data_IF_458101793626
#
_entry.id   IF_458101793626
#
_cell.length_a   1.000
_cell.length_b   1.000
_cell.length_c   1.000
_cell.angle_alpha   90.00
_cell.angle_beta   90.00
_cell.angle_gamma   90.00
#
_symmetry.space_group_name_H-M   'P 1'
#
loop_
_entity.id
_entity.type
_entity.pdbx_description
1 polymer ?
#
# COMPACT_ATOMS: atom_id res chain seq x y z
N UNK A 1 -17.66 7.90 7.59
CA UNK A 1 -16.76 9.08 7.16
C UNK A 1 -15.70 8.97 6.34
N UNK A 2 -15.17 9.07 5.08
CA UNK A 2 -14.27 9.06 4.37
C UNK A 2 -12.84 9.70 4.92
N UNK A 3 -11.87 8.79 4.86
CA UNK A 3 -10.44 9.25 5.91
C UNK A 3 -9.62 9.96 4.42
N UNK A 4 -8.99 10.89 5.39
CA UNK A 4 -7.72 11.75 4.41
C UNK A 4 -6.64 11.39 5.15
N UNK A 5 -5.47 11.52 3.89
CA UNK A 5 -4.06 11.06 4.01
C UNK A 5 -3.22 11.99 3.76
N UNK A 6 -2.23 12.75 4.50
CA UNK A 6 -1.64 14.27 3.70
C UNK A 6 -0.15 13.58 3.48
N UNK A 7 0.42 13.15 2.30
CA UNK A 7 1.38 12.83 1.79
C UNK A 7 2.49 14.43 1.96
N UNK A 8 3.33 14.01 3.07
CA UNK A 8 4.53 15.21 2.99
C UNK A 8 6.04 15.19 2.24
N UNK A 9 6.00 16.37 1.27
CA UNK A 9 7.19 16.48 0.87
C UNK A 9 8.43 16.27 1.49
N UNK A 10 9.39 15.33 1.10
CA UNK A 10 10.46 14.65 1.78
C UNK A 10 11.29 15.81 2.61
N UNK A 11 11.68 17.17 1.32
CA UNK A 11 12.20 18.35 2.13
C UNK A 11 11.73 19.12 3.32
N UNK A 12 9.71 18.92 3.54
CA UNK A 12 8.89 19.72 4.71
C UNK A 12 9.76 18.22 6.01
N UNK A 13 10.05 17.61 5.24
CA UNK A 13 10.51 16.82 7.12
C UNK A 13 12.33 16.86 6.78
N UNK A 14 12.81 16.95 6.00
CA UNK A 14 14.63 17.31 6.16
C UNK A 14 14.34 18.63 7.04
N UNK A 15 13.74 19.58 6.68
CA UNK A 15 13.54 21.01 6.68
C UNK A 15 13.30 21.26 8.48
N UNK A 16 12.11 20.18 8.96
CA UNK A 16 11.54 20.25 10.48
C UNK A 16 12.17 19.49 11.19
N UNK A 17 13.62 18.55 11.06
CA UNK A 17 13.70 17.69 11.75
C UNK A 17 15.96 18.08 12.50
N UNK A 18 16.17 18.33 13.21
CA UNK A 18 17.64 18.62 13.55
C UNK A 18 18.62 17.29 13.00
N UNK A 19 18.47 16.58 11.98
CA UNK A 19 19.87 15.41 11.21
C UNK A 19 19.61 15.51 9.98
N UNK A 20 19.50 16.84 9.67
CA UNK A 20 19.29 16.95 8.15
C UNK A 20 19.87 16.66 7.01
N UNK A 21 21.54 16.67 6.93
CA UNK A 21 22.24 15.85 5.97
C UNK A 21 22.05 14.52 5.54
N UNK A 22 21.93 13.38 6.18
CA UNK A 22 22.13 12.03 5.54
C UNK A 22 21.37 11.42 5.78
N UNK A 23 19.82 11.54 5.82
CA UNK A 23 18.90 10.81 6.10
C UNK A 23 18.45 10.17 5.09
N UNK A 24 18.27 9.24 5.22
CA UNK A 24 18.11 8.25 4.23
C UNK A 24 16.54 8.26 4.06
N UNK A 25 15.91 8.00 2.98
CA UNK A 25 14.17 7.74 2.84
C UNK A 25 13.68 6.53 3.89
N UNK A 26 14.39 6.04 4.24
CA UNK A 26 13.61 4.64 5.21
C UNK A 26 13.44 5.23 6.61
N UNK A 27 14.72 6.31 6.92
CA UNK A 27 14.57 7.04 8.31
C UNK A 27 13.26 8.04 7.99
N UNK A 28 13.10 8.79 7.11
CA UNK A 28 11.74 10.07 6.74
C UNK A 28 10.64 8.79 7.42
N UNK A 29 10.17 7.70 6.98
CA UNK A 29 8.93 7.31 6.99
C UNK A 29 8.60 7.54 8.66
N UNK A 30 9.79 7.84 9.30
CA UNK A 30 9.37 7.38 11.03
C UNK A 30 8.80 8.92 11.58
N UNK A 31 8.82 10.27 10.63
CA UNK A 31 8.38 11.23 10.78
C UNK A 31 6.99 11.69 9.87
N UNK A 32 6.53 10.78 9.42
CA UNK A 32 5.18 10.88 8.99
C UNK A 32 4.20 10.31 9.45
N UNK A 33 2.75 10.63 9.27
CA UNK A 33 1.73 9.52 9.36
C UNK A 33 1.85 8.60 9.43
N UNK A 34 1.02 7.54 9.78
CA UNK A 34 0.36 6.44 9.52
C UNK A 34 -1.07 6.02 9.18
N UNK A 35 -1.47 5.88 8.36
CA UNK A 35 -2.79 5.54 7.76
C UNK A 35 -3.08 3.66 8.59
N UNK A 36 -3.32 3.39 9.52
CA UNK A 36 -3.41 2.74 10.17
C UNK A 36 -5.07 1.98 9.69
N UNK A 37 -4.68 0.56 9.13
CA UNK A 37 -5.70 -0.33 8.73
C UNK A 37 -6.25 -1.01 10.08
N UNK A 38 -7.23 -0.54 10.20
CA UNK A 38 -7.67 -0.96 11.49
C UNK A 38 -9.54 -1.04 11.74
N UNK A 39 -9.86 -1.38 10.45
CA UNK A 39 -11.57 -1.55 9.73
C UNK A 39 -11.19 -2.86 9.02
N UNK A 40 -11.95 -3.84 9.77
CA UNK A 40 -12.36 -5.04 9.58
C UNK A 40 -13.79 -5.75 9.40
N UNK A 41 -14.70 -4.90 7.92
CA UNK A 41 -15.95 -5.14 8.27
C UNK A 41 -16.54 -6.41 7.83
N UNK A 42 -15.46 -7.48 7.25
CA UNK A 42 -15.73 -8.68 7.54
C UNK A 42 -14.96 -9.65 8.47
N UNK A 43 -14.75 -8.99 9.59
CA UNK A 43 -14.49 -10.06 10.64
C UNK A 43 -14.99 -11.08 11.35
N UNK A 44 -14.59 -12.29 10.85
CA UNK A 44 -15.24 -13.47 11.31
C UNK A 44 -14.40 -14.63 12.24
N UNK A 45 -13.04 -13.89 12.63
CA UNK A 45 -11.86 -14.69 13.19
C UNK A 45 -11.48 -13.70 14.78
N UNK A 46 -12.34 -12.72 14.61
CA UNK A 46 -11.24 -11.91 15.85
C UNK A 46 -9.60 -11.47 15.27
N UNK A 47 -9.08 -11.74 14.28
CA UNK A 47 -7.92 -11.75 13.83
C UNK A 47 -7.82 -10.73 13.82
N UNK A 48 -7.07 -9.63 14.09
CA UNK A 48 -6.83 -8.41 13.37
C UNK A 48 -5.38 -7.99 13.76
N UNK A 49 -4.36 -8.34 12.47
CA UNK A 49 -2.72 -7.71 12.74
C UNK A 49 -2.85 -6.42 12.27
N UNK A 50 -2.12 -6.11 13.64
CA UNK A 50 -1.03 -4.58 13.33
C UNK A 50 -0.48 -4.16 11.93
N UNK A 51 -1.52 -3.29 11.48
CA UNK A 51 -0.83 -2.87 9.76
C UNK A 51 -1.14 -1.21 9.85
N UNK A 52 -0.31 -0.89 8.89
CA UNK A 52 -0.48 0.49 8.24
C UNK A 52 0.75 0.80 6.99
N UNK A 53 -0.04 1.52 6.34
CA UNK A 53 1.01 2.51 5.07
C UNK A 53 1.57 3.90 5.98
N UNK A 54 2.64 4.23 4.85
CA UNK A 54 2.87 5.63 5.35
C UNK A 54 3.78 6.00 3.99
N UNK A 55 3.13 7.39 3.16
CA UNK A 55 3.54 8.05 2.27
C UNK A 55 4.35 8.90 2.10
N UNK A 56 5.56 9.30 1.32
CA UNK A 56 6.06 10.71 1.11
C UNK A 56 6.48 10.53 -0.50
N UNK A 57 6.73 12.10 -0.54
CA UNK A 57 6.28 12.36 -2.17
C UNK A 57 8.16 13.14 -1.61
N UNK A 58 8.42 13.32 -3.50
CA UNK A 58 9.33 14.41 -4.39
C UNK A 58 8.90 14.76 -5.13
N UNK A 59 9.67 15.33 -5.93
CA UNK A 59 9.57 15.99 -7.67
C UNK A 59 9.49 14.46 -8.34
N UNK A 60 9.70 13.50 -8.34
CA UNK A 60 10.00 12.44 -8.83
C UNK A 60 8.82 11.72 -8.76
N UNK A 61 8.15 11.43 -7.86
CA UNK A 61 7.14 10.66 -7.54
C UNK A 61 7.13 10.21 -5.58
N UNK A 62 6.42 9.20 -5.39
CA UNK A 62 6.04 8.69 -4.21
C UNK A 62 6.97 8.07 -3.48
N UNK A 63 7.35 7.63 -2.24
CA UNK A 63 7.83 6.75 -1.54
C UNK A 63 6.60 6.14 -0.71
N UNK A 64 6.25 4.66 -0.84
CA UNK A 64 5.46 4.15 0.09
C UNK A 64 5.83 3.23 0.94
N UNK A 65 5.34 2.82 1.90
CA UNK A 65 5.85 1.79 3.03
C UNK A 65 4.64 1.19 3.36
N UNK A 66 5.00 0.12 3.36
CA UNK A 66 3.84 -0.90 3.91
C UNK A 66 4.47 -2.09 5.11
N UNK A 67 3.81 -1.31 6.27
CA UNK A 67 4.10 -2.46 7.14
C UNK A 67 2.83 -3.10 7.89
N UNK A 68 3.42 -4.59 8.38
CA UNK A 68 2.68 -5.19 8.86
C UNK A 68 3.25 -6.01 10.35
N UNK A 69 2.90 -6.65 10.78
CA UNK A 69 2.56 -7.41 12.27
C UNK A 69 1.92 -8.78 12.42
N UNK A 70 2.60 -10.22 12.14
CA UNK A 70 1.60 -11.02 12.50
C UNK A 70 2.48 -11.96 13.30
N UNK A 71 1.48 -13.26 13.77
CA UNK A 71 2.04 -14.10 14.67
C UNK A 71 2.86 -15.14 13.54
N UNK A 72 2.06 -15.31 12.72
CA UNK A 72 2.53 -16.24 11.48
C UNK A 72 2.69 -15.65 10.03
N UNK A 73 3.95 -15.46 9.37
CA UNK A 73 3.85 -15.12 8.06
C UNK A 73 4.14 -16.23 7.34
N UNK A 74 2.93 -15.94 5.80
CA UNK A 74 3.02 -17.20 5.03
C UNK A 74 3.56 -16.11 3.50
N UNK A 75 4.20 -16.60 2.72
CA UNK A 75 5.10 -16.40 1.41
C UNK A 75 4.99 -17.36 0.75
N UNK A 76 4.67 -18.30 -0.11
CA UNK A 76 4.42 -19.00 -1.02
C UNK A 76 4.77 -18.48 -2.82
N UNK A 77 3.97 -17.16 -2.90
CA UNK A 77 4.00 -17.07 -4.32
C UNK A 77 5.32 -16.18 -4.65
N UNK A 78 6.33 -16.96 -5.43
CA UNK A 78 7.52 -16.22 -5.80
C UNK A 78 7.96 -15.41 -7.21
N UNK A 79 6.45 -15.41 -8.09
CA UNK A 79 6.48 -15.18 -9.13
C UNK A 79 5.57 -13.64 -9.19
N UNK A 80 5.87 -12.33 -10.09
CA UNK A 80 5.35 -11.24 -10.45
C UNK A 80 3.72 -12.04 -11.17
N UNK A 81 2.94 -11.28 -10.69
CA UNK A 81 1.52 -11.28 -10.82
C UNK A 81 0.80 -12.78 -10.34
N UNK A 82 2.03 -13.56 -9.71
CA UNK A 82 1.14 -14.51 -8.88
C UNK A 82 -0.04 -14.25 -7.79
N UNK A 83 -1.00 -14.78 -7.69
CA UNK A 83 -2.04 -14.46 -6.67
C UNK A 83 -1.36 -14.10 -5.09
N UNK A 84 -0.74 -13.29 -4.48
CA UNK A 84 -0.19 -13.01 -3.21
C UNK A 84 -0.79 -12.25 -1.99
N UNK A 85 -2.23 -12.27 -2.86
CA UNK A 85 -3.60 -12.23 -2.09
C UNK A 85 -3.99 -13.12 -0.87
N UNK A 86 -3.46 -14.82 -1.71
CA UNK A 86 -3.52 -15.45 -0.50
C UNK A 86 -2.45 -15.87 -0.02
N UNK A 87 -1.13 -15.26 -0.04
CA UNK A 87 -0.11 -15.40 1.36
C UNK A 87 -0.62 -14.20 2.19
N UNK A 88 0.29 -13.79 3.24
CA UNK A 88 0.11 -13.02 3.91
C UNK A 88 0.13 -11.31 3.44
N UNK A 89 -0.49 -10.83 2.94
CA UNK A 89 -0.66 -9.73 2.14
C UNK A 89 -0.85 -8.25 2.37
N UNK A 90 0.24 -7.26 1.32
CA UNK A 90 -0.67 -5.75 2.20
C UNK A 90 -0.61 -5.39 0.59
N UNK A 91 -2.17 -4.93 0.80
CA UNK A 91 -2.00 -4.09 -0.70
C UNK A 91 -2.36 -2.33 -0.86
N UNK A 92 -2.21 -1.76 -1.72
CA UNK A 92 -2.02 0.05 -2.09
C UNK A 92 -3.09 0.08 -3.45
N UNK A 93 -4.18 0.20 -3.36
CA UNK A 93 -5.29 0.55 -4.61
C UNK A 93 -5.01 1.95 -4.29
N UNK A 94 -4.88 2.66 -6.34
CA UNK A 94 -4.38 3.81 -6.09
C UNK A 94 -4.89 4.53 -7.65
N UNK A 95 -5.96 5.86 -6.98
CA UNK A 95 -6.52 6.35 -8.44
C UNK A 95 -5.65 7.66 -8.74
N UNK A 96 -4.31 7.80 -9.15
CA UNK A 96 -3.94 8.82 -9.08
C UNK A 96 -4.23 10.39 -9.92
N UNK A 97 -5.71 10.28 -10.97
CA UNK A 97 -6.04 10.78 -11.76
C UNK A 97 -7.62 11.04 -11.36
N UNK A 98 -8.52 10.94 -10.12
CA UNK A 98 -9.89 10.70 -9.69
C UNK A 98 -10.64 11.64 -10.71
N UNK A 99 -10.17 12.86 -11.02
CA UNK A 99 -11.04 13.74 -11.90
C UNK A 99 -11.02 13.52 -13.85
N UNK A 100 -10.40 12.69 -14.01
CA UNK A 100 -9.84 12.40 -15.71
C UNK A 100 -10.52 10.76 -15.65
N UNK A 101 -10.38 10.18 -14.68
CA UNK A 101 -10.59 8.47 -14.81
C UNK A 101 -11.18 7.62 -13.46
N UNK A 102 -11.79 6.69 -14.09
CA UNK A 102 -12.38 5.48 -12.87
C UNK A 102 -11.42 4.79 -12.34
N UNK A 103 -10.55 4.42 -13.14
CA UNK A 103 -9.08 2.87 -13.44
C UNK A 103 -8.53 3.40 -12.29
N UNK A 104 -8.30 2.54 -11.68
CA UNK A 104 -6.76 2.66 -10.61
C UNK A 104 -5.90 1.65 -10.51
N UNK A 105 -4.92 1.44 -10.22
CA UNK A 105 -4.18 0.76 -9.60
C UNK A 105 -3.93 -0.42 -8.41
N UNK A 106 -3.87 -1.50 -8.83
CA UNK A 106 -3.94 -2.02 -7.80
C UNK A 106 -2.32 -2.61 -7.12
N UNK A 107 -1.77 -2.20 -6.28
CA UNK A 107 -0.15 -2.68 -5.92
C UNK A 107 -0.82 -3.88 -4.66
N UNK A 108 -0.17 -5.20 -4.43
CA UNK A 108 -0.18 -6.16 -3.87
C UNK A 108 1.16 -6.89 -3.34
N UNK A 109 1.26 -6.97 -2.59
CA UNK A 109 2.58 -7.24 -2.21
C UNK A 109 2.31 -8.42 -1.28
N UNK A 110 3.34 -9.75 -1.49
CA UNK A 110 3.23 -10.70 -0.43
C UNK A 110 4.56 -10.12 0.52
N UNK A 111 5.34 -11.15 2.20
CA UNK A 111 6.77 -10.38 2.65
C UNK A 111 7.58 -10.95 1.88
N UNK A 112 8.01 -11.35 0.83
CA UNK A 112 8.85 -11.58 -0.04
C UNK A 112 9.18 -10.23 -1.25
N UNK A 113 8.32 -9.82 -1.49
CA UNK A 113 7.93 -8.18 -2.09
C UNK A 113 7.54 -9.11 -3.62
N UNK A 114 7.45 -10.03 -3.51
CA UNK A 114 6.56 -10.37 -4.66
C UNK A 114 4.95 -9.74 -5.06
N UNK A 115 5.19 -9.09 -6.32
CA UNK A 115 4.20 -7.94 -6.64
C UNK A 115 2.90 -8.22 -7.29
N UNK A 116 2.25 -8.29 -7.78
CA UNK A 116 0.85 -8.41 -8.35
C UNK A 116 0.51 -6.68 -8.32
N UNK A 117 0.39 -6.49 -9.53
CA UNK A 117 -0.22 -5.28 -10.15
C UNK A 117 -1.06 -5.38 -11.30
N UNK A 118 -2.57 -4.41 -11.09
CA UNK A 118 -2.97 -4.45 -11.66
C UNK A 118 -3.57 -2.91 -12.43
N UNK A 119 -4.03 -2.95 -13.08
CA UNK A 119 -4.78 -1.63 -13.65
C UNK A 119 -6.16 -1.96 -14.33
N UNK A 120 -6.94 -1.21 -13.63
CA UNK A 120 -8.72 -1.22 -14.84
C UNK A 120 -9.77 -0.59 -13.60
N UNK A 121 -10.90 -0.91 -13.79
CA UNK A 121 -12.31 0.27 -13.07
C UNK A 121 -12.61 -0.62 -12.30
N UNK A 122 -12.42 -2.15 -11.94
CA UNK A 122 -13.21 -3.10 -10.74
C UNK A 122 -11.92 -4.21 -11.10
N UNK A 123 -12.88 -5.35 -10.64
CA UNK A 123 -11.78 -6.57 -10.14
C UNK A 123 -11.79 -7.53 -11.91
N UNK A 124 -13.25 -7.67 -12.39
CA UNK A 124 -12.88 -7.74 -13.72
C UNK A 124 -12.39 -7.12 -15.02
N UNK A 125 -12.27 -6.01 -14.77
CA UNK A 125 -12.34 -5.36 -16.03
C UNK A 125 -10.77 -4.53 -16.06
N UNK A 126 -9.71 -5.30 -14.81
CA UNK A 126 -8.18 -5.19 -14.83
C UNK A 126 -7.45 -6.02 -15.62
N UNK A 127 -6.28 -5.27 -16.55
CA UNK A 127 -5.09 -6.36 -17.16
C UNK A 127 -4.30 -5.92 -16.11
N UNK A 128 -3.21 -7.20 -16.11
CA UNK A 128 -1.96 -6.78 -15.14
C UNK A 128 -0.88 -6.40 -15.63
N UNK A 129 0.05 -5.90 -15.17
CA UNK A 129 0.98 -4.74 -16.00
C UNK A 129 2.26 -5.15 -15.15
N UNK A 130 2.17 -6.16 -14.11
CA UNK A 130 3.40 -6.33 -13.35
C UNK A 130 4.69 -6.74 -14.09
N UNK A 131 4.31 -7.74 -15.30
CA UNK A 131 5.38 -8.15 -15.79
C UNK A 131 6.20 -7.05 -16.95
N UNK A 132 5.67 -5.63 -16.63
CA UNK A 132 6.64 -4.52 -17.06
C UNK A 132 7.71 -4.29 -15.87
N UNK A 133 8.80 -3.87 -16.38
CA UNK A 133 10.25 -4.13 -16.06
C UNK A 133 9.81 -3.02 -14.59
N UNK A 134 10.16 -4.07 -13.82
CA UNK A 134 9.17 -3.34 -11.65
C UNK A 134 10.62 -3.14 -11.48
N UNK A 135 11.75 -2.71 -12.18
CA UNK A 135 13.07 -2.18 -11.20
C UNK A 135 12.89 -0.69 -11.15
N UNK A 136 11.73 -0.40 -11.69
CA UNK A 136 10.95 1.37 -11.79
C UNK A 136 10.84 1.72 -10.59
N UNK A 137 10.14 0.25 -9.41
CA UNK A 137 9.24 0.50 -8.39
C UNK A 137 10.61 0.26 -7.00
N UNK A 138 11.51 -0.32 -7.53
CA UNK A 138 12.91 -0.28 -6.49
C UNK A 138 12.31 -0.79 -5.29
N UNK A 139 11.16 -2.02 -5.20
CA UNK A 139 10.82 -3.10 -4.38
C UNK A 139 11.85 -3.22 -3.24
N UNK A 140 11.37 -3.05 -2.15
CA UNK A 140 13.06 -3.80 -1.00
C UNK A 140 11.27 -4.25 0.31
N UNK A 141 12.02 -5.59 0.69
CA UNK A 141 11.10 -5.92 1.96
C UNK A 141 12.14 -6.42 2.95
N UNK A 142 11.33 -6.25 4.04
CA UNK A 142 12.38 -6.50 5.56
C UNK A 142 11.45 -7.60 6.33
N UNK A 143 12.00 -8.59 6.61
CA UNK A 143 11.47 -9.06 7.69
C UNK A 143 12.00 -9.44 9.38
N UNK A 144 11.61 -8.80 9.97
CA UNK A 144 11.93 -9.47 11.22
C UNK A 144 11.09 -10.48 11.88
N UNK A 145 12.08 -11.15 13.46
CA UNK A 145 11.25 -11.86 14.31
C UNK A 145 11.38 -10.96 15.65
N UNK A 146 10.87 -11.13 16.41
CA UNK A 146 10.72 -10.27 17.90
C UNK A 146 9.75 -11.32 18.30
N UNK A 147 10.55 -11.83 19.50
CA UNK A 147 9.66 -12.73 20.91
C UNK A 147 9.41 -11.32 22.17
N UNK A 148 8.00 -11.34 21.94
CA UNK A 148 7.81 -10.48 23.07
C UNK A 148 6.26 -11.24 24.13
N UNK A 149 6.55 -11.41 25.37
CA UNK A 149 5.60 -11.98 26.57
C UNK A 149 5.33 -13.50 25.91
N UNK A 150 6.49 -14.00 26.00
CA UNK A 150 5.90 -15.85 25.44
C UNK A 150 6.03 -15.95 24.23
N UNK A 151 5.95 -15.46 22.92
CA UNK A 151 5.22 -15.13 21.08
C UNK A 151 6.06 -14.60 20.49
N UNK A 152 6.30 -14.96 19.59
CA UNK A 152 6.98 -15.20 18.27
C UNK A 152 5.94 -13.80 17.24
N UNK A 153 6.37 -12.56 17.33
CA UNK A 153 5.67 -11.79 16.61
C UNK A 153 6.87 -11.42 15.14
N UNK A 154 6.54 -11.22 13.83
CA UNK A 154 6.81 -11.08 12.99
C UNK A 154 6.52 -9.62 12.27
N UNK A 155 7.47 -8.91 12.38
CA UNK A 155 7.23 -7.75 11.43
C UNK A 155 8.10 -7.76 9.85
N UNK A 156 7.16 -7.43 9.18
CA UNK A 156 7.44 -6.99 7.82
C UNK A 156 7.00 -6.00 7.40
N UNK A 157 7.59 -5.47 5.99
CA UNK A 157 7.36 -4.18 5.18
C UNK A 157 7.63 -4.47 3.75
N UNK A 158 7.22 -3.61 3.19
CA UNK A 158 7.78 -3.67 1.45
C UNK A 158 7.58 -1.87 1.49
N UNK A 159 8.97 -1.71 1.02
CA UNK A 159 8.99 -0.40 0.98
C UNK A 159 9.02 -0.24 -0.66
N UNK A 160 8.35 0.36 -1.89
CA UNK A 160 8.44 1.05 -3.23
C UNK A 160 8.78 2.13 -3.57
N UNK A 161 9.07 2.76 -4.55
CA UNK A 161 9.16 3.98 -5.41
C UNK A 161 7.81 3.94 -6.33
N UNK A 162 6.58 4.86 -6.66
CA UNK A 162 6.59 4.84 -7.82
C UNK A 162 6.32 6.12 -8.66
N UNK A 163 7.35 6.34 -9.55
CA UNK A 163 7.37 6.94 -10.50
C UNK A 163 6.03 8.32 -10.93
N UNK A 164 6.16 9.62 -10.74
CA UNK A 164 4.95 10.54 -11.41
C UNK A 164 4.70 10.08 -12.75
N UNK A 165 6.00 9.91 -13.42
CA UNK A 165 6.18 9.80 -15.07
C UNK A 165 5.46 8.47 -15.36
N UNK A 166 5.51 7.23 -14.00
CA UNK A 166 4.84 6.09 -14.56
C UNK A 166 3.11 6.15 -14.30
N UNK A 167 2.81 6.93 -13.54
CA UNK A 167 1.48 7.19 -13.22
C UNK A 167 1.03 8.23 -14.45
N UNK A 168 1.51 9.13 -15.25
CA UNK A 168 1.36 9.70 -16.54
C UNK A 168 1.23 8.73 -17.27
N UNK A 169 2.04 8.04 -17.59
CA UNK A 169 2.16 7.23 -18.60
C UNK A 169 0.95 6.42 -18.53
N UNK A 170 0.73 5.36 -17.55
CA UNK A 170 0.04 4.31 -17.34
C UNK A 170 -1.95 4.90 -17.36
N UNK A 171 -1.82 6.35 -17.09
CA UNK A 171 -3.02 6.88 -16.95
C UNK A 171 -3.66 7.77 -18.60
N UNK A 172 -1.91 7.38 -19.14
CA UNK A 172 -2.51 9.08 -20.51
C UNK A 172 -2.34 10.21 -20.45
N UNK A 173 -2.48 10.82 -19.37
CA UNK A 173 -2.94 11.79 -18.48
C UNK A 173 -1.70 12.79 -18.83
N UNK A 174 -1.19 13.63 -19.49
CA UNK A 174 -0.23 14.62 -20.46
C UNK A 174 -0.33 15.81 -19.39
N UNK A 175 0.75 16.37 -18.73
CA UNK A 175 1.03 17.65 -18.01
C UNK A 175 -0.33 18.46 -16.93
N UNK A 176 -1.11 17.05 -16.45
CA UNK A 176 -1.66 17.62 -15.13
C UNK A 176 -0.82 17.56 -14.07
N UNK A 177 -1.01 18.20 -12.96
CA UNK A 177 -0.19 18.31 -11.38
C UNK A 177 -1.11 17.20 -10.50
N UNK A 178 -0.23 16.34 -10.06
CA UNK A 178 -1.14 15.51 -8.93
C UNK A 178 -1.25 16.25 -7.84
N UNK A 179 -2.20 16.47 -7.15
CA UNK A 179 -2.20 17.08 -6.10
C UNK A 179 -3.08 16.13 -5.39
N UNK A 180 -4.29 16.05 -5.85
CA UNK A 180 -5.25 15.26 -4.90
C UNK A 180 -5.68 13.96 -5.85
N UNK A 181 -5.38 12.83 -5.13
CA UNK A 181 -5.66 11.23 -5.35
C UNK A 181 -6.61 10.72 -4.59
N UNK A 182 -7.15 9.42 -5.21
CA UNK A 182 -7.88 8.53 -4.33
C UNK A 182 -7.60 7.75 -4.15
N UNK A 183 -7.66 6.53 -2.82
CA UNK A 183 -6.96 5.06 -2.60
C UNK A 183 -7.39 5.06 -1.34
N UNK A 184 -7.18 3.33 -1.01
CA UNK A 184 -7.00 2.97 -0.13
C UNK A 184 -5.85 1.85 0.17
N UNK A 185 -5.68 1.37 1.52
CA UNK A 185 -4.88 0.61 2.08
C UNK A 185 -5.47 -0.47 2.64
N UNK A 186 -4.50 -2.25 2.28
CA UNK A 186 -5.57 -3.48 3.00
C UNK A 186 -4.54 -4.20 3.48
N UNK A 187 -5.34 -4.72 4.33
CA UNK A 187 -4.21 -5.77 4.76
C UNK A 187 -5.16 -7.30 4.60
N UNK A 188 -4.29 -8.58 3.72
CA UNK A 188 -5.36 -9.62 3.99
C UNK A 188 -4.69 -10.89 4.18
N UNK A 189 -5.18 -11.89 3.54
CA UNK A 189 -4.21 -13.63 3.66
C UNK A 189 -5.40 -13.99 3.64
N UNK A 190 -6.34 -14.51 2.20
CA UNK A 190 -7.40 -15.73 1.94
C UNK A 190 -6.75 -17.02 2.59
N UNK A 191 -5.62 -17.39 2.18
CA UNK A 191 -5.16 -18.73 2.78
C UNK A 191 -4.31 -19.04 3.49
N UNK A 192 -4.45 -17.92 4.82
CA UNK A 192 -3.47 -17.65 5.99
C UNK A 192 -4.07 -18.77 6.76
N UNK A 193 -3.34 -19.08 8.19
CA UNK A 193 -4.24 -19.94 9.42
C UNK A 193 -5.18 -19.19 9.96
N UNK A 194 -5.36 -17.81 9.37
CA UNK A 194 -6.17 -16.64 9.79
C UNK A 194 -7.18 -15.85 9.12
N UNK A 195 -7.56 -16.24 7.79
CA UNK A 195 -8.16 -15.62 6.99
C UNK A 195 -8.76 -14.18 6.93
N UNK A 196 -8.28 -13.17 7.02
CA UNK A 196 -8.64 -11.69 7.53
C UNK A 196 -8.50 -10.40 6.12
N UNK A 197 -9.46 -10.02 6.40
CA UNK A 197 -10.02 -8.94 5.48
C UNK A 197 -9.73 -6.91 6.09
N UNK A 198 -9.26 -6.72 6.37
CA UNK A 198 -9.03 -5.11 6.99
C UNK A 198 -7.86 -4.27 6.06
N UNK A 199 -8.88 -2.96 5.97
CA UNK A 199 -8.58 -1.88 4.93
C UNK A 199 -8.36 -0.26 5.97
N UNK A 200 -8.29 0.47 5.29
CA UNK A 200 -7.57 2.11 6.04
C UNK A 200 -8.90 2.71 5.43
N UNK A 201 -9.58 2.85 4.84
CA UNK A 201 -10.60 3.52 4.75
C UNK A 201 -11.52 2.23 4.85
N UNK A 202 -12.60 2.56 5.78
CA UNK A 202 -13.97 1.52 5.71
C UNK A 202 -15.07 1.54 4.70
N UNK A 203 -15.19 0.31 4.16
CA UNK A 203 -16.35 -0.51 2.70
C UNK A 203 -17.38 -0.82 3.32
N UNK A 204 -18.19 -0.61 3.33
CA UNK A 204 -20.20 -1.14 3.86
C UNK A 204 -21.00 -1.94 2.63
N UNK A 205 -20.07 -2.62 2.39
CA UNK A 205 -20.56 -3.93 1.82
C UNK A 205 -20.61 -5.17 2.62
N UNK A 206 -21.61 -6.02 2.39
CA UNK A 206 -21.73 -7.32 2.96
C UNK A 206 -20.74 -8.34 2.82
N UNK A 207 -20.23 -8.32 1.47
CA UNK A 207 -19.37 -9.70 1.62
C UNK A 207 -17.45 -9.26 1.04
N UNK A 208 -17.04 -9.79 1.31
CA UNK A 208 -15.27 -9.27 1.09
C UNK A 208 -14.95 -9.08 -0.04
N UNK A 209 -14.92 -7.57 -0.60
CA UNK A 209 -14.13 -7.27 -1.91
C UNK A 209 -13.54 -5.59 -1.64
N UNK A 210 -12.36 -5.30 -2.04
CA UNK A 210 -11.53 -4.93 -2.15
C UNK A 210 -11.67 -3.63 -3.23
N UNK A 211 -12.38 -4.20 -4.43
CA UNK A 211 -12.33 -3.55 -5.56
C UNK A 211 -13.41 -2.51 -5.27
N UNK A 212 -13.55 -1.60 -4.75
CA UNK A 212 -15.19 -0.60 -4.30
C UNK A 212 -14.07 0.64 -4.01
N UNK A 213 -13.51 1.10 -5.57
CA UNK A 213 -13.07 2.57 -5.52
C UNK A 213 -14.06 3.48 -5.22
N UNK A 214 -15.25 3.57 -4.76
CA UNK A 214 -16.46 4.33 -4.23
C UNK A 214 -16.32 4.76 -2.63
N UNK A 215 -15.23 3.73 -2.58
CA UNK A 215 -14.37 3.80 -0.63
C UNK A 215 -13.55 4.04 -0.93
N UNK A 216 -12.68 4.65 -1.55
CA UNK A 216 -11.32 5.00 -1.53
C UNK A 216 -12.03 6.41 -0.65
N UNK A 217 -10.50 6.72 0.23
CA UNK A 217 -9.73 7.65 0.99
C UNK A 217 -9.36 8.89 0.02
N UNK A 218 -8.68 10.27 0.81
CA UNK A 218 -8.21 10.90 -0.11
C UNK A 218 -6.70 11.25 0.42
N UNK A 219 -6.33 11.15 -0.71
CA UNK A 219 -4.43 11.24 -0.50
C UNK A 219 -4.09 12.17 -1.13
N UNK A 220 -3.72 13.65 -0.31
CA UNK A 220 -3.36 14.87 -0.67
C UNK A 220 -1.98 15.30 -0.63
N UNK A 221 -1.34 15.82 -1.45
CA UNK A 221 0.14 15.77 -1.66
C UNK A 221 0.17 17.31 -0.78
N UNK A 222 1.11 17.55 0.27
CA UNK A 222 1.39 18.68 1.42
C UNK A 222 2.82 19.17 0.90
#
# INVERSE_FOLDING_TARGET
MVRTYKILHVDTIKNNTPYTCEMNIDKLFDFCGKAFIDCYPWDNSGYKPLAFASILYDIKGMYVKLQAFEEIIIARYLKNDDPVYKDSCMEFFLNAFPAYSQKYLNFEFNPFGTMLLGFGSSRTDRVYIGKMNNNIFNIKSGISRNHKDGKDIFSWDITLFIPFEFLHAVYEVNSCIINEMKGNFYKCGDDTSFPHYGCWNNIDKEYSDFHCPEFFGNLILE
#
